data_IF_647388070089
#
_entry.id   IF_647388070089
#
_cell.length_a   1.000
_cell.length_b   1.000
_cell.length_c   1.000
_cell.angle_alpha   90.00
_cell.angle_beta   90.00
_cell.angle_gamma   90.00
#
_symmetry.space_group_name_H-M   'P 1'
#
loop_
_entity.id
_entity.type
_entity.pdbx_description
1 polymer ?
#
# COMPACT_ATOMS: atom_id res chain seq x y z
N UNK A 1 4.89 10.61 -2.63
CA UNK A 1 3.83 10.07 -2.00
C UNK A 1 2.66 9.62 -2.19
N UNK A 2 2.09 7.89 -2.03
CA UNK A 2 0.75 7.43 -2.35
C UNK A 2 -0.15 7.01 -1.14
N UNK A 3 -1.46 7.74 -0.94
CA UNK A 3 -1.61 7.37 -0.17
C UNK A 3 -2.89 6.19 -0.56
N UNK A 4 -2.86 4.80 -0.14
CA UNK A 4 -3.32 4.10 -0.57
C UNK A 4 -4.29 2.93 0.50
N UNK A 5 -5.29 2.47 -0.02
CA UNK A 5 -5.68 1.38 0.73
C UNK A 5 -6.13 -0.01 -0.02
N UNK A 6 -5.37 -1.28 0.60
CA UNK A 6 -4.93 -2.65 0.44
C UNK A 6 -6.31 -3.43 -0.61
N UNK A 7 -7.53 -2.82 0.28
CA UNK A 7 -7.98 -3.03 -0.63
C UNK A 7 -9.20 -2.20 -1.65
N UNK A 8 -8.76 -1.19 -1.88
CA UNK A 8 -8.86 -0.40 -2.93
C UNK A 8 -8.62 -0.84 -4.75
N UNK A 9 -9.30 -1.29 -5.87
CA UNK A 9 -8.83 -1.74 -7.11
C UNK A 9 -8.06 -0.85 -7.79
N UNK A 10 -8.53 0.69 -6.93
CA UNK A 10 -7.43 1.79 -8.22
C UNK A 10 -6.33 1.58 -7.72
N UNK A 11 -6.07 1.44 -6.26
CA UNK A 11 -4.50 1.15 -5.71
C UNK A 11 -3.85 0.23 -6.08
N UNK A 12 -4.77 -1.08 -6.36
CA UNK A 12 -3.97 -2.49 -7.35
C UNK A 12 -3.56 -1.92 -8.55
N UNK A 13 -4.29 -1.34 -9.39
CA UNK A 13 -4.44 -0.56 -10.54
C UNK A 13 -3.31 0.11 -10.95
N UNK A 14 -2.72 0.79 -10.34
CA UNK A 14 -2.35 2.15 -9.78
C UNK A 14 -0.61 1.16 -10.01
N UNK A 15 -0.68 0.42 -9.02
CA UNK A 15 0.39 -0.62 -8.78
C UNK A 15 1.05 -1.60 -9.94
N UNK A 16 -0.10 -2.05 -9.98
CA UNK A 16 0.41 -2.98 -11.64
C UNK A 16 0.93 -2.33 -12.99
N UNK A 17 0.03 -1.23 -13.32
CA UNK A 17 0.06 -0.08 -14.84
C UNK A 17 1.33 0.71 -14.35
N UNK A 18 1.53 1.45 -13.41
CA UNK A 18 2.09 2.66 -13.28
C UNK A 18 3.38 2.52 -12.42
N UNK A 19 3.41 1.58 -10.82
CA UNK A 19 4.40 1.56 -9.70
C UNK A 19 5.42 1.26 -10.92
N UNK A 20 5.19 -0.47 -11.22
CA UNK A 20 6.11 -1.70 -11.72
C UNK A 20 6.93 -0.18 -12.77
N UNK A 21 5.94 0.56 -13.71
CA UNK A 21 7.05 1.12 -15.10
C UNK A 21 8.12 2.05 -14.29
N UNK A 22 7.18 2.94 -13.02
CA UNK A 22 8.50 4.12 -12.35
C UNK A 22 9.19 3.32 -11.57
N UNK A 23 9.26 2.30 -11.09
CA UNK A 23 10.30 1.43 -10.46
C UNK A 23 11.35 1.21 -11.18
N UNK A 24 10.98 0.25 -12.64
CA UNK A 24 12.20 0.26 -13.74
C UNK A 24 12.82 1.17 -14.11
N UNK A 25 12.09 2.48 -14.25
CA UNK A 25 12.78 3.89 -14.88
C UNK A 25 13.10 5.11 -14.51
N UNK A 26 12.73 5.05 -12.85
CA UNK A 26 13.35 5.66 -11.99
C UNK A 26 13.38 5.66 -10.41
N UNK A 27 12.99 4.25 -9.86
CA UNK A 27 13.09 4.37 -9.02
C UNK A 27 14.53 3.66 -8.23
N UNK A 28 14.40 2.33 -9.17
CA UNK A 28 16.08 1.76 -8.96
C UNK A 28 17.19 1.97 -9.57
N UNK A 29 16.54 3.56 -10.20
CA UNK A 29 17.90 4.33 -10.95
C UNK A 29 18.21 5.21 -9.74
N UNK A 30 17.99 5.28 -8.59
CA UNK A 30 17.81 6.40 -7.33
C UNK A 30 17.30 7.90 -7.83
N UNK A 31 16.62 7.97 -8.72
CA UNK A 31 16.32 9.45 -9.40
C UNK A 31 14.52 9.64 -8.83
N UNK A 32 14.15 8.70 -7.75
CA UNK A 32 12.56 9.09 -7.51
C UNK A 32 12.75 8.00 -6.14
N UNK A 33 12.48 8.82 -4.86
CA UNK A 33 11.97 7.64 -4.17
C UNK A 33 10.43 7.78 -3.92
N UNK A 34 10.12 6.57 -3.92
CA UNK A 34 8.55 6.41 -3.53
C UNK A 34 8.29 6.32 -2.01
N UNK A 35 7.23 6.36 -1.79
CA UNK A 35 6.45 6.11 -0.23
C UNK A 35 5.45 5.81 -0.22
N UNK A 36 4.89 4.64 0.18
CA UNK A 36 3.64 4.50 0.18
C UNK A 36 3.17 4.69 2.06
N UNK A 37 1.74 5.36 1.97
CA UNK A 37 1.62 5.84 3.13
C UNK A 37 -0.16 5.10 3.19
N UNK A 38 -0.10 4.17 4.22
CA UNK A 38 -1.61 3.61 4.59
C UNK A 38 -2.72 4.39 4.58
N UNK A 39 -3.87 4.27 4.04
CA UNK A 39 -4.84 4.75 3.87
C UNK A 39 -6.26 4.00 3.92
N UNK A 40 -6.35 2.63 5.20
CA UNK A 40 -7.31 1.70 4.51
C UNK A 40 -8.53 2.58 4.91
N UNK A 41 -9.20 1.84 4.10
CA UNK A 41 -11.08 2.18 3.76
C UNK A 41 -11.74 1.27 4.67
N UNK A 42 -11.26 0.03 5.02
CA UNK A 42 -12.09 -0.99 5.92
C UNK A 42 -11.30 -1.87 6.36
N UNK A 43 -11.83 -2.69 7.64
CA UNK A 43 -11.24 -3.68 8.53
C UNK A 43 -10.36 -4.37 7.97
N UNK A 44 -10.55 -5.11 6.44
CA UNK A 44 -9.94 -6.15 6.01
C UNK A 44 -8.32 -4.97 5.67
N UNK A 45 -8.08 -3.66 5.22
CA UNK A 45 -7.44 -3.05 4.32
C UNK A 45 -6.34 -3.06 5.35
N UNK A 46 -6.89 -2.76 6.94
CA UNK A 46 -6.31 -2.42 8.16
C UNK A 46 -5.33 -3.75 8.43
N UNK A 47 -5.53 -4.86 8.42
CA UNK A 47 -5.68 -5.47 8.60
C UNK A 47 -4.24 -6.63 7.47
N UNK A 48 -4.54 -6.23 6.57
CA UNK A 48 -3.70 -6.46 5.59
C UNK A 48 -2.24 -5.67 5.95
N UNK A 49 -2.69 -4.27 6.07
CA UNK A 49 -1.27 -3.29 6.18
C UNK A 49 -0.68 -3.77 7.38
N UNK A 50 -1.42 -4.47 8.71
CA UNK A 50 -0.68 -5.27 9.97
C UNK A 50 0.18 -5.66 9.54
N UNK A 51 -0.32 -6.77 8.62
CA UNK A 51 0.33 -8.17 8.12
C UNK A 51 1.68 -7.92 7.00
N UNK A 52 1.74 -6.56 6.70
CA UNK A 52 2.76 -5.89 5.35
C UNK A 52 3.78 -5.80 6.70
N UNK A 53 3.67 -5.20 7.78
CA UNK A 53 4.17 -4.22 8.55
C UNK A 53 5.00 -5.15 9.55
N UNK A 54 4.64 -6.46 9.52
CA UNK A 54 4.59 -7.71 10.59
C UNK A 54 6.32 -8.28 10.12
N UNK A 55 6.66 -7.49 8.89
CA UNK A 55 8.07 -7.75 8.61
C UNK A 55 8.96 -6.17 8.98
N UNK A 56 10.05 -6.51 9.56
CA UNK A 56 11.09 -5.45 9.51
C UNK A 56 11.61 -4.77 8.43
N UNK A 57 12.58 -6.04 7.62
CA UNK A 57 12.87 -5.80 6.46
C UNK A 57 12.34 -5.00 4.92
N UNK A 58 12.48 -3.75 4.67
CA UNK A 58 12.21 -2.93 3.45
C UNK A 58 12.20 -3.39 1.83
N UNK A 59 13.14 -4.21 1.67
CA UNK A 59 13.52 -4.83 0.85
C UNK A 59 12.05 -6.03 0.19
N UNK A 60 11.61 -7.00 1.09
CA UNK A 60 10.87 -7.64 1.55
C UNK A 60 9.40 -7.35 1.56
N UNK A 61 9.35 -5.72 2.34
CA UNK A 61 7.62 -5.55 2.21
C UNK A 61 7.04 -4.37 1.20
N UNK A 62 7.94 -4.24 0.56
CA UNK A 62 7.61 -4.09 -0.99
C UNK A 62 7.84 -4.87 -1.77
N UNK A 63 8.09 -5.86 -2.16
CA UNK A 63 7.67 -6.84 -2.74
C UNK A 63 6.26 -7.59 -2.43
N UNK A 64 6.32 -7.75 -0.85
CA UNK A 64 4.85 -8.25 -0.15
C UNK A 64 4.23 -7.44 -0.81
N UNK A 65 4.42 -5.92 -0.42
CA UNK A 65 3.33 -5.18 -1.27
C UNK A 65 2.66 -5.18 -2.46
N UNK A 66 3.85 -5.23 -3.53
CA UNK A 66 3.56 -5.79 -4.53
C UNK A 66 2.59 -7.07 -5.18
N UNK A 67 2.71 -7.65 -4.05
CA UNK A 67 1.77 -9.33 -4.15
C UNK A 67 0.63 -8.98 -3.42
N UNK A 68 0.36 -8.27 -2.88
CA UNK A 68 -0.95 -8.30 -1.76
C UNK A 68 -1.90 -7.35 -2.81
N UNK A 69 -1.02 -6.62 -3.22
CA UNK A 69 -1.69 -5.96 -5.21
C UNK A 69 -2.37 -7.10 -5.65
N UNK A 70 -1.35 -8.09 -6.38
CA UNK A 70 -1.41 -9.10 -7.12
C UNK A 70 -2.44 -9.44 -6.68
N UNK A 71 -2.59 -10.29 -6.09
CA UNK A 71 -4.03 -10.97 -5.28
C UNK A 71 -4.73 -10.38 -4.62
N UNK A 72 -5.16 -9.33 -4.90
CA UNK A 72 -5.97 -8.27 -4.11
C UNK A 72 -7.50 -9.38 -4.26
N UNK A 73 -7.61 -9.68 -5.39
CA UNK A 73 -9.17 -10.57 -6.04
C UNK A 73 -8.74 -12.11 -5.59
N UNK A 74 -8.01 -12.51 -4.66
CA UNK A 74 -7.85 -13.68 -3.59
C UNK A 74 -8.14 -13.89 -2.31
N UNK A 75 -7.39 -12.84 -1.80
CA UNK A 75 -7.77 -12.31 -0.74
C UNK A 75 -8.59 -11.69 -0.19
N UNK A 76 -8.84 -10.75 -0.85
CA UNK A 76 -9.75 -9.49 -0.33
C UNK A 76 -11.43 -9.43 -0.82
N UNK A 77 -11.72 -10.76 -0.80
CA UNK A 77 -13.18 -11.32 -1.25
C UNK A 77 -14.14 -11.38 0.23
N UNK A 78 -15.70 -11.27 0.04
CA UNK A 78 -16.79 -11.68 0.82
C UNK A 78 -16.38 -10.11 2.14
N UNK A 79 -17.00 -10.48 3.07
CA UNK A 79 -17.22 -10.02 4.31
C UNK A 79 -16.75 -11.16 5.50
N UNK A 80 -16.30 -11.91 5.68
CA UNK A 80 -15.95 -12.77 7.03
C UNK A 80 -14.46 -12.46 6.95
N UNK A 81 -14.38 -11.06 7.81
CA UNK A 81 -13.01 -10.88 8.20
C UNK A 81 -12.13 -11.90 9.08
N UNK A 82 -12.27 -13.04 9.36
CA UNK A 82 -11.60 -14.01 10.27
C UNK A 82 -10.64 -15.10 8.70
N UNK A 83 -11.81 -15.10 7.53
CA UNK A 83 -11.43 -15.88 6.43
C UNK A 83 -10.49 -14.77 5.32
N UNK A 84 -10.48 -13.92 5.69
CA UNK A 84 -9.70 -12.76 4.97
C UNK A 84 -8.36 -12.41 5.65
N UNK A 85 -8.61 -12.27 6.90
CA UNK A 85 -7.25 -12.31 7.38
C UNK A 85 -6.33 -13.80 6.94
N UNK A 86 -7.00 -14.94 7.39
CA UNK A 86 -6.16 -16.49 6.94
C UNK A 86 -6.03 -16.33 5.45
N UNK A 87 -6.45 -15.81 4.25
CA UNK A 87 -6.14 -15.48 2.51
C UNK A 87 -4.63 -14.48 2.72
N UNK A 88 -4.98 -13.67 3.67
CA UNK A 88 -4.15 -12.79 3.63
C UNK A 88 -2.58 -13.19 4.17
N UNK A 89 -2.81 -13.96 4.98
CA UNK A 89 -1.98 -14.78 5.96
C UNK A 89 -0.91 -15.54 4.90
N UNK A 90 -1.83 -16.45 4.26
CA UNK A 90 -1.35 -17.04 3.33
C UNK A 90 -0.17 -16.48 1.59
N UNK A 91 -0.60 -15.17 1.76
CA UNK A 91 0.37 -14.60 1.01
C UNK A 91 1.92 -14.33 1.48
N UNK A 92 1.19 -13.66 3.04
CA UNK A 92 2.80 -13.77 3.64
C UNK A 92 3.64 -14.91 4.32
N UNK A 93 2.68 -15.86 3.94
CA UNK A 93 3.63 -16.91 4.37
C UNK A 93 4.97 -17.03 3.02
N UNK A 94 4.30 -17.19 2.07
CA UNK A 94 5.28 -16.95 0.42
C UNK A 94 6.19 -15.96 0.39
N UNK A 95 6.26 -15.46 1.57
CA UNK A 95 7.66 -14.21 1.47
C UNK A 95 7.94 -14.69 3.07
N UNK A 96 8.07 -15.43 3.55
CA UNK A 96 8.92 -16.09 4.76
C UNK A 96 8.27 -15.75 6.53
N UNK A 97 7.28 -14.67 5.99
CA UNK A 97 6.43 -14.86 7.46
C UNK A 97 6.22 -15.99 7.71
N UNK A 98 6.16 -16.11 9.78
CA UNK A 98 5.61 -16.88 10.14
C UNK A 98 4.09 -16.83 10.46
N UNK A 99 3.37 -17.86 10.52
CA UNK A 99 1.25 -17.55 10.78
C UNK A 99 1.74 -17.30 12.37
N UNK A 100 2.27 -17.54 13.26
CA UNK A 100 2.20 -17.23 14.67
C UNK A 100 2.78 -16.01 14.48
N UNK A 101 3.61 -15.31 14.07
CA UNK A 101 3.91 -13.67 13.90
C UNK A 101 2.95 -13.01 13.67
N UNK A 102 2.18 -13.45 12.21
CA UNK A 102 1.30 -12.89 11.87
C UNK A 102 0.43 -12.73 12.46
N UNK A 103 -0.57 -14.08 12.98
CA UNK A 103 -1.04 -13.28 14.89
C UNK A 103 -1.00 -12.93 15.83
N UNK A 104 0.27 -12.87 15.92
CA UNK A 104 0.48 -12.01 17.15
C UNK A 104 0.05 -10.49 16.27
N UNK A 105 0.99 -10.11 15.16
CA UNK A 105 0.76 -8.57 14.54
C UNK A 105 -0.49 -8.42 14.68
N UNK A 106 -1.87 -8.97 14.12
CA UNK A 106 -2.96 -9.00 13.96
C UNK A 106 -3.41 -8.75 15.32
N UNK A 107 -2.96 -9.35 16.50
CA UNK A 107 -3.67 -8.76 17.52
C UNK A 107 -2.67 -7.96 18.36
N UNK A 108 -1.96 -6.82 17.67
CA UNK A 108 -1.13 -5.88 18.29
C UNK A 108 -1.69 -4.60 18.07
N UNK A 109 -2.71 -4.69 19.30
CA UNK A 109 -3.63 -2.65 19.13
C UNK A 109 -3.04 -1.80 18.51
N UNK A 110 -1.67 -1.53 18.88
CA UNK A 110 -0.54 -0.22 19.32
C UNK A 110 -0.34 -0.01 17.52
N UNK A 111 0.01 -1.37 16.51
CA UNK A 111 0.29 -0.83 15.35
C UNK A 111 -0.89 -0.94 14.95
N UNK A 112 -2.04 -1.52 14.92
CA UNK A 112 -3.49 -0.87 14.47
C UNK A 112 -3.82 0.35 14.79
N UNK A 113 -3.46 1.15 15.98
CA UNK A 113 -3.93 2.29 16.89
C UNK A 113 -2.88 3.42 15.47
N UNK A 114 -1.35 2.77 15.62
CA UNK A 114 -0.60 3.29 14.85
C UNK A 114 -0.99 4.00 13.17
N UNK A 115 -1.43 2.81 12.71
CA UNK A 115 -2.07 3.07 11.23
C UNK A 115 -3.29 3.73 11.25
N UNK A 116 -4.26 3.96 12.11
CA UNK A 116 -5.00 4.56 12.11
C UNK A 116 -4.95 6.30 12.46
N UNK A 117 -3.95 6.40 13.65
CA UNK A 117 -3.79 7.73 13.74
C UNK A 117 -2.97 8.07 12.47
N UNK A 118 -2.03 7.30 11.97
CA UNK A 118 -1.32 8.22 10.52
C UNK A 118 -2.81 8.37 9.28
N UNK A 119 -3.71 7.50 9.04
CA UNK A 119 -4.89 8.06 8.80
C UNK A 119 -5.36 9.30 8.77
N UNK A 120 -5.59 9.56 10.22
CA UNK A 120 -6.38 10.34 10.72
C UNK A 120 -5.55 11.46 10.30
N UNK A 121 -4.03 12.10 10.32
CA UNK A 121 -3.38 12.56 10.05
C UNK A 121 -3.14 13.43 8.79
N UNK A 122 -3.24 11.94 7.93
CA UNK A 122 -3.31 12.28 6.38
C UNK A 122 -4.17 13.17 6.07
N UNK A 123 -5.75 12.70 6.48
CA UNK A 123 -6.71 13.17 6.35
C UNK A 123 -6.85 14.74 6.56
N UNK A 124 -6.54 15.38 7.91
CA UNK A 124 -6.21 16.71 8.41
C UNK A 124 -5.24 17.25 7.63
N UNK A 125 -3.87 16.45 7.38
CA UNK A 125 -3.11 17.38 6.83
C UNK A 125 -3.12 17.44 5.95
N UNK A 126 -3.04 16.29 4.72
CA UNK A 126 -3.38 16.83 3.43
C UNK A 126 -4.72 16.31 2.53
N UNK A 127 -5.74 16.49 3.40
CA UNK A 127 -6.87 16.53 2.89
C UNK A 127 -7.13 15.15 1.53
N UNK A 128 -6.87 14.33 2.37
CA UNK A 128 -7.24 12.87 1.72
C UNK A 128 -8.83 12.27 1.79
N UNK A 129 -8.99 12.47 0.44
CA UNK A 129 -10.73 12.15 0.53
C UNK A 129 -10.90 10.76 -0.21
N UNK A 130 -9.83 10.70 -0.85
CA UNK A 130 -10.20 9.51 -1.76
C UNK A 130 -8.52 8.48 -2.21
N UNK A 131 -8.79 7.05 -2.48
CA UNK A 131 -7.24 6.49 -2.93
C UNK A 131 -7.54 5.97 -4.17
N UNK A 132 -6.60 5.71 -4.88
CA UNK A 132 -5.20 6.32 -4.67
C UNK A 132 -4.89 8.28 -4.39
N UNK A 133 -4.86 8.53 -3.55
CA UNK A 133 -3.99 9.91 -3.83
C UNK A 133 -2.86 10.14 -3.60
N UNK A 134 -1.73 10.65 -4.82
CA UNK A 134 -0.84 10.86 -4.80
C UNK A 134 0.05 12.22 -5.01
N UNK A 135 0.96 12.74 -3.89
CA UNK A 135 1.75 13.65 -4.03
C UNK A 135 3.22 13.90 -5.21
N UNK A 136 3.48 14.25 -5.57
CA UNK A 136 5.12 14.40 -6.13
C UNK A 136 5.36 15.52 -5.54
N UNK A 137 6.36 15.57 -5.04
CA UNK A 137 7.35 16.61 -4.35
C UNK A 137 6.40 17.23 -3.33
N UNK A 138 5.59 16.81 -2.45
CA UNK A 138 4.98 17.81 -1.78
C UNK A 138 3.77 18.64 -2.47
N UNK A 139 3.15 18.47 -3.63
CA UNK A 139 2.44 18.91 -3.94
C UNK A 139 0.97 17.85 -4.74
N UNK A 140 -0.11 18.23 -4.52
CA UNK A 140 -0.86 17.49 -4.45
C UNK A 140 -1.06 17.04 -6.02
N UNK A 141 -0.78 15.52 -6.94
CA UNK A 141 -1.27 15.20 -7.75
C UNK A 141 -3.16 15.26 -8.04
N UNK A 142 -3.25 15.82 -9.48
CA UNK A 142 -4.73 16.31 -9.63
C UNK A 142 -4.67 16.02 -11.40
N UNK A 143 -3.67 15.36 -12.07
CA UNK A 143 -3.93 14.53 -13.40
C UNK A 143 -5.12 13.47 -13.33
N UNK A 144 -4.35 13.38 -14.43
CA UNK A 144 -4.67 12.15 -15.05
C UNK A 144 -4.07 10.71 -14.31
N UNK A 145 -4.51 9.53 -13.68
CA UNK A 145 -4.21 8.45 -13.08
C UNK A 145 -3.55 7.26 -14.53
N UNK A 146 -2.44 7.81 -15.17
CA UNK A 146 -1.90 6.79 -15.90
C UNK A 146 -0.21 7.41 -16.43
N UNK A 147 0.37 6.05 -16.56
CA UNK A 147 1.88 6.12 -16.93
C UNK A 147 2.42 7.53 -17.67
N UNK A 148 1.56 7.95 -18.79
CA UNK A 148 2.31 9.17 -19.39
C UNK A 148 2.11 10.05 -18.90
N UNK A 149 1.30 10.09 -18.09
CA UNK A 149 0.91 11.28 -16.97
C UNK A 149 1.80 11.99 -16.12
N UNK A 150 2.07 10.70 -15.18
CA UNK A 150 2.71 10.63 -14.22
C UNK A 150 4.79 10.71 -14.69
N UNK A 151 4.81 10.12 -16.14
CA UNK A 151 6.31 9.79 -16.48
C UNK A 151 6.63 11.90 -16.57
N UNK A 152 5.64 12.50 -17.30
CA UNK A 152 5.74 13.90 -17.90
C UNK A 152 6.25 14.89 -16.68
N UNK A 153 5.50 14.62 -15.48
CA UNK A 153 5.16 15.09 -14.10
C UNK A 153 6.60 15.20 -13.24
N UNK A 154 7.45 13.73 -13.69
CA UNK A 154 8.62 13.12 -12.67
C UNK A 154 9.56 14.36 -14.15
N UNK A 155 9.62 13.52 -14.91
CA UNK A 155 10.44 14.40 -15.81
C UNK A 155 10.53 15.94 -15.72
N UNK A 156 9.86 16.40 -15.45
CA UNK A 156 9.85 18.21 -15.13
C UNK A 156 10.57 18.80 -13.88
N UNK A 157 10.53 17.28 -12.66
CA UNK A 157 10.64 17.72 -11.06
C UNK A 157 12.35 16.80 -11.16
N UNK A 158 12.98 16.09 -12.18
CA UNK A 158 13.88 15.85 -11.72
C UNK A 158 15.80 17.13 -12.65
#
# INVERSE_FOLDING_TARGET
KVFSSLTCPHCANFHEVIFNKLKIEYIDKNLVRFEHHSFPLDLAALNAEVVLRCNTNNDIKFKLLEEIYKKQNFWAVGSDINRINDLIKKVGLDFGLKENKMDECLKNNEVQDEILNQRIEATKKYKIESTPTVFINEKKYSGEINYKSFKKIIEKNL
#
